data_IF_409359973596
#
_entry.id   IF_409359973596
#
_cell.length_a   1.000
_cell.length_b   1.000
_cell.length_c   1.000
_cell.angle_alpha   90.00
_cell.angle_beta   90.00
_cell.angle_gamma   90.00
#
_symmetry.space_group_name_H-M   'P 1'
#
loop_
_entity.id
_entity.type
_entity.pdbx_description
1 polymer ?
#
# COMPACT_ATOMS: atom_id res chain seq x y z
N UNK A 1 -30.62 33.37 -2.05
CA UNK A 1 -31.04 33.83 -1.03
C UNK A 1 -31.81 33.06 -0.21
N UNK A 2 -31.34 32.10 0.92
CA UNK A 2 -32.21 31.70 1.51
C UNK A 2 -33.46 32.39 2.53
N UNK A 3 -34.61 32.61 2.62
CA UNK A 3 -35.58 32.95 3.17
C UNK A 3 -35.45 33.19 4.91
N UNK A 4 -34.68 34.48 5.52
CA UNK A 4 -34.95 34.11 7.14
C UNK A 4 -36.01 33.18 7.83
N UNK A 5 -35.00 32.15 8.77
CA UNK A 5 -36.43 31.27 9.46
C UNK A 5 -36.81 29.80 8.80
N UNK A 6 -36.22 29.73 7.60
CA UNK A 6 -36.07 28.32 7.00
C UNK A 6 -34.88 27.38 8.18
N UNK A 7 -35.04 26.59 8.76
CA UNK A 7 -34.09 25.64 9.03
C UNK A 7 -34.23 24.50 8.52
N UNK A 8 -32.95 23.95 7.92
CA UNK A 8 -32.70 22.59 7.08
C UNK A 8 -32.60 21.30 7.83
N UNK A 9 -32.76 20.75 7.23
CA UNK A 9 -32.56 19.35 8.22
C UNK A 9 -30.99 19.39 8.42
N UNK A 10 -30.21 20.04 7.35
CA UNK A 10 -28.48 19.89 8.40
C UNK A 10 -27.93 21.01 8.91
N UNK A 11 -29.23 21.62 9.36
CA UNK A 11 -29.05 22.66 10.26
C UNK A 11 -29.29 22.24 11.88
N UNK A 12 -30.37 21.20 11.92
CA UNK A 12 -30.48 20.31 13.58
C UNK A 12 -29.43 19.83 13.18
N UNK A 13 -28.90 19.24 12.34
CA UNK A 13 -27.82 17.58 12.83
C UNK A 13 -26.61 19.00 13.35
N UNK A 14 -26.17 20.11 12.88
CA UNK A 14 -25.43 20.95 13.16
C UNK A 14 -25.18 21.51 14.83
N UNK A 15 -26.56 21.40 15.26
CA UNK A 15 -26.81 21.95 16.49
C UNK A 15 -26.90 20.89 17.44
N UNK A 16 -26.39 19.35 17.52
CA UNK A 16 -26.38 18.01 17.76
C UNK A 16 -25.73 18.49 19.37
N UNK A 17 -25.26 18.10 20.37
CA UNK A 17 -24.49 18.35 21.24
C UNK A 17 -23.08 17.15 21.65
N UNK A 18 -23.34 16.33 20.67
CA UNK A 18 -22.08 14.99 20.39
C UNK A 18 -21.47 15.12 19.11
N UNK A 19 -21.46 16.18 18.50
CA UNK A 19 -20.96 16.15 17.22
C UNK A 19 -19.56 16.08 17.36
N UNK A 20 -18.77 14.50 16.97
CA UNK A 20 -17.42 15.45 16.79
C UNK A 20 -17.01 16.36 15.81
N UNK A 21 -16.48 16.91 16.11
CA UNK A 21 -15.96 18.00 14.89
C UNK A 21 -14.79 17.33 13.66
N UNK A 22 -15.20 17.26 12.36
CA UNK A 22 -14.63 16.07 11.43
C UNK A 22 -13.29 17.29 11.38
N UNK A 23 -12.20 16.21 11.37
CA UNK A 23 -10.83 16.92 11.67
C UNK A 23 -10.60 16.94 10.05
N UNK A 24 -11.48 16.49 8.98
CA UNK A 24 -11.51 16.78 7.68
C UNK A 24 -12.31 16.30 7.13
N UNK A 25 -12.78 17.26 6.15
CA UNK A 25 -13.76 17.31 5.28
C UNK A 25 -14.28 16.06 4.19
N UNK A 26 -14.96 15.00 5.14
CA UNK A 26 -15.28 13.74 4.40
C UNK A 26 -16.08 14.11 3.23
N UNK A 27 -15.88 13.36 2.16
CA UNK A 27 -17.21 13.53 0.62
C UNK A 27 -18.10 12.07 1.63
N UNK A 28 -19.75 12.37 1.25
CA UNK A 28 -20.34 11.89 2.09
C UNK A 28 -21.24 10.70 0.88
N UNK A 29 -20.89 9.35 1.13
CA UNK A 29 -20.97 8.76 -0.12
C UNK A 29 -20.47 6.99 -0.45
N UNK A 30 -20.57 6.21 -0.81
CA UNK A 30 -20.27 4.86 -1.14
C UNK A 30 -18.85 5.31 -2.19
N UNK A 31 -17.68 4.97 -1.66
CA UNK A 31 -16.77 4.89 -3.06
C UNK A 31 -17.02 3.50 -3.82
N UNK A 32 -16.65 3.76 -5.25
CA UNK A 32 -16.77 2.51 -6.17
C UNK A 32 -15.67 1.90 -5.25
N UNK A 33 -14.51 1.99 -5.27
CA UNK A 33 -13.68 1.69 -4.42
C UNK A 33 -13.20 1.68 -2.84
N UNK A 34 -13.50 0.85 -2.01
CA UNK A 34 -13.59 0.84 -0.56
C UNK A 34 -11.96 0.99 -0.62
N UNK A 35 -12.00 2.04 0.16
CA UNK A 35 -10.31 2.60 0.21
C UNK A 35 -9.89 2.12 1.47
N UNK A 36 -10.51 1.14 2.64
CA UNK A 36 -10.25 0.70 3.45
C UNK A 36 -10.45 -1.05 3.69
N UNK A 37 -9.66 -1.58 4.29
CA UNK A 37 -9.69 -2.70 4.78
C UNK A 37 -10.56 -3.43 5.84
N UNK A 38 -11.28 -2.42 6.27
CA UNK A 38 -12.27 -2.64 6.75
C UNK A 38 -13.75 -4.01 6.93
N UNK A 39 -13.53 -4.56 5.22
CA UNK A 39 -14.14 -5.85 4.53
C UNK A 39 -13.12 -6.73 4.18
N UNK A 40 -11.94 -6.65 4.95
CA UNK A 40 -10.70 -7.99 4.66
C UNK A 40 -11.75 -9.32 4.70
N UNK A 41 -13.10 -9.70 3.99
CA UNK A 41 -13.30 -10.73 4.06
C UNK A 41 -12.90 -12.13 4.19
N UNK A 42 -12.92 -12.79 5.58
CA UNK A 42 -11.53 -13.97 5.48
C UNK A 42 -11.30 -14.81 4.18
N UNK A 43 -12.79 -15.05 3.66
CA UNK A 43 -13.31 -16.11 2.57
C UNK A 43 -13.88 -15.38 1.67
N UNK A 44 -13.18 -14.42 0.53
CA UNK A 44 -14.44 -13.76 -0.43
C UNK A 44 -15.01 -14.71 -0.89
N UNK A 45 -16.04 -14.08 -0.92
CA UNK A 45 -17.29 -15.28 -2.29
C UNK A 45 -17.41 -15.38 -3.66
N UNK A 46 -17.30 -16.34 -4.11
CA UNK A 46 -17.07 -16.57 -5.55
C UNK A 46 -18.28 -15.29 -6.32
N UNK A 47 -19.53 -15.53 -5.39
CA UNK A 47 -20.44 -13.93 -5.90
C UNK A 47 -20.10 -12.76 -6.23
N UNK A 48 -18.97 -12.45 -4.98
CA UNK A 48 -18.86 -11.05 -4.88
C UNK A 48 -18.33 -10.46 -6.20
N UNK A 49 -18.70 -9.19 -6.18
CA UNK A 49 -18.37 -8.58 -7.28
C UNK A 49 -17.83 -7.07 -7.23
N UNK A 50 -17.96 -7.06 -6.07
CA UNK A 50 -16.94 -5.55 -5.98
C UNK A 50 -15.30 -6.26 -6.12
N UNK A 51 -14.25 -5.01 -6.64
CA UNK A 51 -13.01 -5.31 -6.32
C UNK A 51 -12.91 -5.02 -4.77
N UNK A 52 -12.84 -5.96 -3.68
CA UNK A 52 -12.26 -5.45 -1.90
C UNK A 52 -10.70 -5.33 -2.41
N UNK A 53 -10.56 -4.33 -2.39
CA UNK A 53 -8.61 -4.53 -2.12
C UNK A 53 -8.01 -4.77 -3.30
N UNK A 54 -8.67 -5.06 -4.80
CA UNK A 54 -7.96 -5.33 -5.84
C UNK A 54 -7.34 -4.43 -6.41
N UNK A 55 -5.88 -4.31 -6.12
CA UNK A 55 -5.56 -3.26 -6.95
C UNK A 55 -5.01 -3.48 -8.32
N UNK A 56 -4.77 -4.34 -8.50
CA UNK A 56 -4.51 -5.84 -9.74
C UNK A 56 -5.23 -4.89 -11.23
N UNK A 57 -4.18 -4.38 -11.77
CA UNK A 57 -4.35 -3.25 -13.04
C UNK A 57 -4.48 -4.34 -14.27
N UNK A 58 -5.66 -4.00 -15.43
CA UNK A 58 -5.62 -4.78 -16.76
C UNK A 58 -4.59 -5.40 -16.86
N UNK A 59 -3.33 -4.43 -17.31
CA UNK A 59 -2.20 -4.50 -17.42
C UNK A 59 -1.32 -6.29 -16.85
N UNK A 60 -1.54 -6.21 -15.44
CA UNK A 60 -0.73 -7.26 -14.79
C UNK A 60 -1.59 -8.29 -14.81
N UNK A 61 -3.11 -8.19 -15.10
CA UNK A 61 -3.58 -9.66 -15.49
C UNK A 61 -3.04 -10.22 -16.73
N UNK A 62 -2.94 -9.26 -17.97
CA UNK A 62 -2.81 -10.11 -19.75
C UNK A 62 -1.26 -9.82 -19.24
N UNK A 63 -0.38 -9.49 -18.37
CA UNK A 63 1.15 -9.64 -18.62
C UNK A 63 0.95 -10.07 -17.29
N UNK A 64 0.90 -11.32 -16.49
CA UNK A 64 1.10 -11.44 -15.04
C UNK A 64 2.74 -11.55 -14.79
N UNK A 65 2.98 -11.40 -13.80
CA UNK A 65 4.51 -11.06 -12.82
C UNK A 65 5.07 -12.61 -13.08
N UNK A 66 6.22 -12.95 -12.62
CA UNK A 66 7.35 -14.14 -12.34
C UNK A 66 6.33 -14.60 -11.11
N UNK A 67 6.08 -13.74 -10.29
CA UNK A 67 5.59 -13.94 -8.81
C UNK A 67 4.35 -14.11 -9.12
N UNK A 68 3.19 -13.96 -9.70
CA UNK A 68 2.26 -14.57 -10.02
C UNK A 68 1.87 -16.01 -10.03
N UNK A 69 3.11 -16.74 -11.20
CA UNK A 69 3.39 -18.08 -11.20
C UNK A 69 3.37 -18.75 -9.84
N UNK A 70 4.20 -17.84 -8.75
CA UNK A 70 3.93 -18.75 -7.49
C UNK A 70 3.09 -18.55 -6.35
N UNK A 71 1.66 -17.68 -7.12
CA UNK A 71 0.56 -17.51 -6.07
C UNK A 71 1.06 -16.09 -5.57
N UNK A 72 1.92 -15.62 -5.91
CA UNK A 72 1.92 -14.44 -4.55
C UNK A 72 1.19 -13.02 -5.70
N UNK A 73 0.71 -11.94 -5.34
CA UNK A 73 0.47 -10.98 -5.84
C UNK A 73 0.80 -9.79 -5.82
N UNK A 74 0.68 -7.89 -6.63
CA UNK A 74 1.53 -7.39 -6.49
C UNK A 74 1.12 -6.77 -5.35
N UNK A 75 0.14 -6.85 -4.47
CA UNK A 75 0.23 -6.38 -3.35
C UNK A 75 0.75 -6.76 -2.07
N UNK A 76 0.97 -8.54 -2.35
CA UNK A 76 2.11 -9.12 -0.98
C UNK A 76 3.60 -8.35 -1.32
N UNK A 77 3.94 -7.65 -2.19
CA UNK A 77 4.99 -6.92 -2.20
C UNK A 77 5.04 -5.71 -1.52
N UNK A 78 3.75 -4.77 -1.85
CA UNK A 78 3.85 -3.54 -1.48
C UNK A 78 3.60 -3.61 0.49
N UNK A 79 3.15 -5.00 0.51
CA UNK A 79 2.85 -4.58 2.37
C UNK A 79 3.87 -4.20 3.01
N UNK A 80 3.81 -3.20 3.70
CA UNK A 80 4.94 -2.80 4.61
C UNK A 80 5.27 -4.13 5.66
N UNK A 81 6.59 -4.19 5.89
CA UNK A 81 7.03 -5.06 6.75
C UNK A 81 8.23 -4.53 7.79
N UNK A 82 8.69 -5.50 9.01
CA UNK A 82 9.55 -4.82 9.60
C UNK A 82 11.24 -5.14 8.91
N UNK A 83 12.36 -4.18 9.30
CA UNK A 83 13.53 -4.11 9.24
C UNK A 83 14.50 -5.95 9.40
N UNK A 84 13.42 -6.58 10.45
CA UNK A 84 13.56 -7.96 10.80
C UNK A 84 13.22 -8.97 9.71
N UNK A 85 11.89 -8.72 9.16
CA UNK A 85 11.54 -9.62 8.01
C UNK A 85 12.18 -9.73 7.10
N UNK A 86 12.57 -7.95 6.35
CA UNK A 86 13.04 -7.74 5.38
C UNK A 86 14.26 -8.60 5.00
N UNK A 87 15.05 -8.88 6.38
CA UNK A 87 16.16 -9.01 6.13
C UNK A 87 16.26 -10.22 6.14
N UNK A 88 15.10 -10.99 6.82
CA UNK A 88 15.11 -12.35 6.80
C UNK A 88 14.48 -12.76 5.30
N UNK A 89 13.64 -12.27 5.06
CA UNK A 89 13.05 -12.32 3.25
C UNK A 89 14.45 -12.86 2.19
N UNK A 90 15.10 -11.70 2.23
CA UNK A 90 16.20 -11.47 1.59
C UNK A 90 17.68 -12.51 1.87
N UNK A 91 17.67 -12.95 2.69
CA UNK A 91 17.91 -13.92 3.51
C UNK A 91 17.40 -15.64 3.02
N UNK A 92 16.69 -15.76 3.18
CA UNK A 92 15.49 -17.14 2.62
C UNK A 92 15.86 -16.90 0.96
N UNK A 93 15.89 -15.74 0.42
CA UNK A 93 16.02 -15.75 -1.05
C UNK A 93 17.72 -16.07 -1.28
N UNK A 94 18.60 -16.51 -0.26
CA UNK A 94 19.72 -16.60 -1.07
C UNK A 94 20.09 -15.50 -1.07
N UNK A 95 19.68 -14.15 -1.62
CA UNK A 95 20.67 -12.54 -1.59
C UNK A 95 20.99 -11.92 -0.50
N UNK A 96 22.60 -12.07 -0.42
CA UNK A 96 23.30 -11.69 0.75
C UNK A 96 23.70 -9.73 0.39
N UNK A 97 22.76 -9.29 1.01
CA UNK A 97 23.12 -7.66 1.21
C UNK A 97 24.20 -7.35 2.20
N UNK A 98 25.26 -6.58 1.87
CA UNK A 98 26.22 -5.65 2.54
C UNK A 98 25.10 -5.03 4.07
N UNK A 99 26.28 -4.69 5.05
CA UNK A 99 25.03 -3.93 6.17
C UNK A 99 24.97 -2.85 5.85
N UNK A 100 26.49 -2.31 5.14
CA UNK A 100 26.13 -0.85 4.76
C UNK A 100 25.16 -0.41 3.50
N UNK A 101 24.80 -1.31 2.65
CA UNK A 101 23.65 -1.34 1.79
C UNK A 101 22.92 -1.55 1.88
N UNK A 102 22.72 -2.45 3.30
CA UNK A 102 21.02 -2.71 3.62
C UNK A 102 20.90 -1.36 4.08
N UNK A 103 21.41 -1.29 5.06
CA UNK A 103 21.41 0.50 5.65
C UNK A 103 20.68 1.84 4.71
N UNK A 104 21.47 2.03 3.70
CA UNK A 104 21.74 2.23 2.81
C UNK A 104 20.30 2.39 1.99
N UNK A 105 19.31 1.12 1.61
CA UNK A 105 18.32 0.31 0.83
C UNK A 105 17.25 1.13 1.57
N UNK A 106 17.36 0.71 3.38
CA UNK A 106 15.91 1.35 3.92
C UNK A 106 15.77 2.46 4.45
N UNK A 107 17.31 3.50 4.52
CA UNK A 107 16.63 4.75 4.91
C UNK A 107 16.49 5.34 3.39
N UNK A 108 17.01 4.89 2.53
CA UNK A 108 16.32 5.59 1.41
C UNK A 108 14.98 4.90 1.12
N UNK A 109 14.30 3.71 0.96
CA UNK A 109 13.07 3.66 1.11
C UNK A 109 11.96 3.82 2.41
N UNK A 110 12.25 4.13 2.93
CA UNK A 110 11.70 4.67 4.49
C UNK A 110 11.49 6.38 4.11
N UNK A 111 12.30 6.85 3.64
CA UNK A 111 12.20 8.11 3.10
C UNK A 111 11.15 8.33 1.88
N UNK A 112 10.79 7.34 1.44
CA UNK A 112 9.82 7.57 0.01
C UNK A 112 8.54 7.28 0.28
N UNK A 113 8.04 6.86 1.30
CA UNK A 113 7.05 6.75 2.15
C UNK A 113 6.97 8.19 3.60
N UNK A 114 5.58 8.80 3.33
CA UNK A 114 5.21 9.92 4.23
C UNK A 114 5.36 9.11 6.05
N UNK A 115 5.21 7.55 6.02
CA UNK A 115 4.72 7.02 7.47
C UNK A 115 6.49 6.72 7.67
N UNK A 116 7.37 6.61 6.72
CA UNK A 116 8.58 5.63 6.72
C UNK A 116 8.43 4.38 6.96
N UNK A 117 7.40 4.12 6.53
CA UNK A 117 6.82 2.11 5.93
C UNK A 117 7.57 1.48 5.10
N UNK A 118 8.50 0.22 4.97
CA UNK A 118 8.87 0.00 3.87
C UNK A 118 8.53 -1.34 3.88
N UNK A 119 8.70 -1.33 2.07
CA UNK A 119 7.77 -2.78 1.52
C UNK A 119 8.74 -3.39 1.12
N UNK A 120 9.13 -4.96 0.24
CA UNK A 120 9.82 -5.62 -0.09
C UNK A 120 9.94 -4.66 -1.95
N UNK A 121 8.85 -4.44 -2.28
CA UNK A 121 9.32 -3.40 -3.83
C UNK A 121 9.60 -2.26 -3.76
N UNK A 122 9.62 -1.66 -2.45
CA UNK A 122 10.39 -0.23 -2.33
C UNK A 122 11.74 -0.43 -1.51
N UNK A 123 12.01 -1.33 -1.18
CA UNK A 123 13.35 -1.98 -0.85
C UNK A 123 14.89 -2.10 -1.86
N UNK A 124 13.26 -3.60 -3.01
CA UNK A 124 14.51 -3.74 -3.77
C UNK A 124 14.50 -2.96 -4.69
N UNK A 125 13.70 -2.02 -4.90
CA UNK A 125 13.82 -0.78 -5.77
C UNK A 125 15.40 0.32 -5.47
N UNK A 126 15.18 0.55 -4.16
CA UNK A 126 16.32 1.22 -3.84
C UNK A 126 17.85 0.72 -3.54
N UNK A 127 17.64 -0.56 -3.58
CA UNK A 127 18.85 -1.28 -3.56
C UNK A 127 19.33 -1.63 -5.50
N UNK A 128 18.32 -1.45 -6.43
CA UNK A 128 18.59 -2.05 -7.84
C UNK A 128 18.84 -0.29 -8.40
N UNK A 129 18.16 0.55 -7.61
CA UNK A 129 18.65 2.55 -8.18
C UNK A 129 20.05 2.32 -7.53
N UNK A 130 20.73 2.12 -6.74
CA UNK A 130 22.04 1.96 -5.86
C UNK A 130 22.78 1.46 -7.09
N UNK A 131 22.42 0.18 -7.16
CA UNK A 131 23.62 -0.86 -8.41
C UNK A 131 23.72 -0.62 -9.77
N UNK A 132 22.55 0.39 -10.02
CA UNK A 132 22.44 0.93 -11.45
C UNK A 132 23.97 2.39 -11.39
N UNK A 133 23.29 2.76 -10.07
CA UNK A 133 24.31 4.16 -9.75
C UNK A 133 25.67 3.80 -9.88
N UNK A 134 26.05 2.38 -9.45
CA UNK A 134 27.68 1.89 -9.62
C UNK A 134 27.79 1.35 -10.32
N UNK A 135 27.27 0.83 -11.28
CA UNK A 135 27.77 0.15 -12.89
C UNK A 135 27.72 -1.42 -12.12
N UNK A 136 27.24 -1.59 -11.16
CA UNK A 136 27.19 -3.10 -10.75
C UNK A 136 26.20 -3.90 -11.09
N UNK A 137 26.66 -4.55 -12.75
CA UNK A 137 25.19 -5.50 -13.32
C UNK A 137 25.50 -6.37 -13.04
N UNK A 138 26.22 -6.96 -11.42
CA UNK A 138 26.40 -8.41 -11.28
C UNK A 138 24.88 -8.89 -10.86
N UNK A 139 24.23 -9.28 -10.93
CA UNK A 139 23.00 -10.36 -10.54
C UNK A 139 23.99 -12.05 -10.28
N UNK A 140 24.47 -11.79 -9.15
CA UNK A 140 25.40 -13.02 -8.82
C UNK A 140 23.99 -13.88 -8.00
N UNK A 141 23.33 -14.45 -9.06
CA UNK A 141 22.35 -15.98 -8.98
C UNK A 141 23.34 -17.13 -8.09
N UNK A 142 23.30 -17.44 -6.79
CA UNK A 142 24.09 -18.54 -6.79
C UNK A 142 23.41 -19.67 -7.26
#
# INVERSE_FOLDING_TARGET
>A
MVPDGWKTSYDKINEAPFRLEPVVKRQYGLPSLPVNDQYVMGTPSLRNRAPIGANTIVGALLSPSVWSDRGLTEDDLLIPRTMEEIRDLFANANVYVSGEDFVYAWTTAAATNQYGQVSVATFKKALDDKNRSLGKFEVVYA
#
